data_IF_516021655535
#
_entry.id   IF_516021655535
#
_cell.length_a   1.000
_cell.length_b   1.000
_cell.length_c   1.000
_cell.angle_alpha   90.00
_cell.angle_beta   90.00
_cell.angle_gamma   90.00
#
_symmetry.space_group_name_H-M   'P 1'
#
loop_
_entity.id
_entity.type
_entity.pdbx_description
1 polymer ?
#
# COMPACT_ATOMS: atom_id res chain seq x y z
N UNK A 1 -3.86 33.82 14.84
CA UNK A 1 -2.35 34.32 13.74
C UNK A 1 -2.10 33.34 13.22
N UNK A 2 -1.61 33.75 11.94
CA UNK A 2 -0.84 32.93 10.77
C UNK A 2 0.25 32.05 10.93
N UNK A 3 0.40 30.92 10.87
CA UNK A 3 1.58 29.96 10.63
C UNK A 3 1.53 29.55 9.33
N UNK A 4 1.62 30.32 8.05
CA UNK A 4 2.43 29.45 7.02
C UNK A 4 3.74 29.03 7.31
N UNK A 5 4.13 28.26 6.86
CA UNK A 5 5.51 27.74 6.33
C UNK A 5 5.57 27.37 4.91
N UNK A 6 5.84 27.95 4.20
CA UNK A 6 6.03 27.72 2.54
C UNK A 6 7.59 27.35 2.45
N UNK A 7 7.46 26.05 1.77
CA UNK A 7 9.21 25.65 0.81
C UNK A 7 10.27 25.90 1.15
N UNK A 8 11.17 24.96 0.46
CA UNK A 8 12.98 25.42 0.28
C UNK A 8 12.72 25.27 -1.02
N UNK A 9 13.49 26.07 -1.39
CA UNK A 9 14.11 26.25 -2.88
C UNK A 9 15.42 26.41 -2.90
N UNK A 10 16.81 25.66 -3.47
CA UNK A 10 17.90 25.87 -3.60
C UNK A 10 18.17 25.70 -5.02
N UNK A 11 18.48 26.56 -5.52
CA UNK A 11 19.45 26.74 -7.32
C UNK A 11 20.38 26.19 -7.16
N UNK A 12 20.73 25.20 -7.91
CA UNK A 12 21.97 24.65 -8.31
C UNK A 12 22.27 24.36 -9.57
N UNK A 13 22.67 24.62 -10.92
CA UNK A 13 22.94 24.76 -12.29
C UNK A 13 23.92 23.46 -12.33
N UNK A 14 23.51 22.23 -12.57
CA UNK A 14 24.48 20.84 -12.87
C UNK A 14 23.96 20.15 -13.81
N UNK A 15 24.61 20.49 -15.06
CA UNK A 15 23.90 19.35 -15.92
C UNK A 15 24.43 17.92 -15.67
N UNK A 16 23.69 17.21 -15.11
CA UNK A 16 24.17 15.86 -15.00
C UNK A 16 23.15 14.71 -16.27
N UNK A 17 24.26 14.04 -16.83
CA UNK A 17 23.59 13.08 -18.11
C UNK A 17 22.83 11.73 -17.21
N UNK A 18 21.83 11.61 -17.77
CA UNK A 18 21.26 10.83 -17.26
C UNK A 18 21.86 9.46 -17.86
N UNK A 19 22.13 8.73 -17.01
CA UNK A 19 22.55 7.22 -17.42
C UNK A 19 21.35 6.24 -16.74
N UNK A 20 20.64 5.87 -17.64
CA UNK A 20 19.93 5.09 -18.20
C UNK A 20 20.33 3.76 -17.39
N UNK A 21 20.00 3.14 -16.42
CA UNK A 21 20.06 2.04 -16.14
C UNK A 21 19.53 0.44 -16.29
N UNK A 22 20.60 -0.10 -17.28
CA UNK A 22 20.39 -1.19 -17.64
C UNK A 22 20.20 -2.32 -17.13
N UNK A 23 19.60 -2.33 -16.17
CA UNK A 23 20.04 -3.50 -14.92
C UNK A 23 18.47 -4.53 -14.34
N UNK A 24 18.02 -4.78 -15.84
CA UNK A 24 17.23 -6.12 -16.23
C UNK A 24 17.53 -6.98 -17.42
N UNK A 25 18.25 -7.63 -17.47
CA UNK A 25 18.17 -8.89 -18.29
C UNK A 25 17.33 -10.07 -17.87
N UNK A 26 16.47 -9.98 -18.44
CA UNK A 26 14.87 -10.85 -18.37
C UNK A 26 15.39 -12.38 -19.01
N UNK A 27 15.74 -13.00 -18.33
CA UNK A 27 16.16 -14.15 -18.76
C UNK A 27 15.46 -15.59 -18.41
N UNK A 28 14.50 -15.38 -20.06
CA UNK A 28 13.77 -16.80 -20.47
C UNK A 28 14.02 -17.36 -20.00
N UNK A 29 13.49 -18.28 -19.04
CA UNK A 29 13.06 -19.86 -18.31
C UNK A 29 13.84 -20.60 -19.42
N UNK A 30 15.08 -20.86 -19.18
CA UNK A 30 15.44 -22.60 -19.81
C UNK A 30 15.38 -23.43 -18.75
N UNK A 31 14.64 -24.03 -18.23
CA UNK A 31 14.21 -25.54 -17.87
C UNK A 31 15.24 -26.80 -18.12
N UNK A 32 16.39 -26.17 -17.38
CA UNK A 32 17.71 -27.40 -17.13
C UNK A 32 17.64 -28.06 -15.62
N UNK A 33 17.28 -29.13 -15.94
CA UNK A 33 16.98 -30.08 -14.67
C UNK A 33 18.25 -30.50 -14.30
N UNK A 34 19.32 -29.80 -12.91
CA UNK A 34 20.47 -30.62 -12.82
C UNK A 34 20.55 -31.07 -11.63
N UNK A 35 20.58 -32.37 -11.15
CA UNK A 35 20.50 -32.90 -9.99
C UNK A 35 22.07 -32.66 -9.46
N UNK A 36 22.45 -32.13 -8.57
CA UNK A 36 23.82 -32.17 -7.62
C UNK A 36 23.54 -31.85 -6.43
N UNK A 37 23.98 -32.96 -5.58
CA UNK A 37 24.43 -33.40 -4.28
C UNK A 37 25.26 -32.52 -3.56
N UNK A 38 24.93 -31.25 -3.45
CA UNK A 38 26.27 -31.22 -2.56
C UNK A 38 25.98 -30.57 -1.18
N UNK A 39 26.97 -30.96 -0.50
CA UNK A 39 27.39 -31.35 1.19
C UNK A 39 28.34 -30.05 1.46
N UNK A 40 27.96 -29.24 2.27
CA UNK A 40 28.70 -28.50 2.81
C UNK A 40 28.91 -28.02 4.02
N UNK A 41 29.31 -28.61 5.07
CA UNK A 41 29.86 -28.29 6.12
C UNK A 41 30.04 -26.45 6.23
N UNK A 42 29.54 -25.58 7.11
CA UNK A 42 29.98 -24.32 7.38
C UNK A 42 29.72 -23.66 8.88
N UNK A 43 30.58 -24.08 9.61
CA UNK A 43 30.67 -23.53 11.08
C UNK A 43 31.47 -22.18 10.88
N UNK A 44 30.61 -21.08 11.70
CA UNK A 44 30.58 -19.63 11.24
C UNK A 44 29.43 -18.55 11.96
N UNK A 45 29.36 -17.67 12.51
CA UNK A 45 28.66 -16.86 12.35
C UNK A 45 28.74 -15.84 11.19
N UNK A 46 28.09 -16.66 10.07
CA UNK A 46 28.41 -15.10 8.91
C UNK A 46 26.94 -14.14 8.71
N UNK A 47 27.40 -13.29 9.05
CA UNK A 47 26.01 -11.31 8.88
C UNK A 47 26.20 -11.49 7.18
N UNK A 48 25.38 -12.55 6.68
CA UNK A 48 25.51 -12.38 5.11
C UNK A 48 24.52 -11.02 4.58
N UNK A 49 24.97 -9.51 4.23
CA UNK A 49 24.56 -8.98 3.42
C UNK A 49 24.11 -9.75 1.94
N UNK A 50 22.81 -10.24 1.98
CA UNK A 50 22.48 -10.95 0.60
C UNK A 50 22.15 -9.72 0.10
N UNK A 51 23.63 -9.79 -1.50
CA UNK A 51 23.03 -9.25 -1.90
C UNK A 51 21.56 -9.93 -3.10
N UNK A 52 20.50 -8.96 -3.21
CA UNK A 52 19.19 -9.30 -3.64
C UNK A 52 19.32 -9.62 -4.79
N UNK A 53 19.88 -10.52 -5.72
CA UNK A 53 20.21 -10.83 -7.11
C UNK A 53 19.21 -12.26 -7.37
N UNK A 54 18.21 -12.98 -7.25
CA UNK A 54 17.62 -13.96 -7.12
C UNK A 54 16.01 -13.90 -6.00
N UNK A 55 15.57 -13.17 -6.11
CA UNK A 55 14.30 -13.58 -5.27
C UNK A 55 13.47 -14.27 -6.00
N UNK A 56 12.81 -15.46 -5.68
CA UNK A 56 11.95 -16.33 -6.28
C UNK A 56 10.80 -15.80 -6.45
N UNK A 57 10.13 -14.93 -6.29
CA UNK A 57 8.66 -14.27 -6.47
C UNK A 57 7.50 -15.44 -6.55
N UNK A 58 7.55 -16.05 -7.39
CA UNK A 58 6.78 -17.64 -7.23
C UNK A 58 7.02 -18.55 -6.40
N UNK A 59 8.26 -18.56 -6.22
CA UNK A 59 8.26 -19.58 -4.53
C UNK A 59 8.12 -18.81 -3.15
N UNK A 60 8.37 -17.77 -3.21
CA UNK A 60 7.80 -17.37 -2.14
C UNK A 60 6.41 -16.92 -1.90
N UNK A 61 5.57 -16.49 -3.58
CA UNK A 61 3.80 -16.47 -3.25
C UNK A 61 3.53 -18.07 -2.64
N UNK A 62 4.29 -19.27 -3.58
CA UNK A 62 3.68 -20.12 -3.01
C UNK A 62 4.04 -20.40 -1.74
N UNK A 63 4.89 -20.27 -0.97
CA UNK A 63 5.39 -20.10 0.41
C UNK A 63 4.13 -19.50 1.43
N UNK A 64 4.07 -18.25 0.92
CA UNK A 64 2.81 -17.54 1.40
C UNK A 64 1.48 -18.39 1.53
N UNK A 65 1.23 -18.91 0.11
CA UNK A 65 -0.47 -19.41 -0.41
C UNK A 65 -0.21 -20.84 0.65
N UNK A 66 0.65 -21.67 0.84
CA UNK A 66 0.80 -23.08 1.46
C UNK A 66 0.58 -22.21 3.04
N UNK A 67 1.35 -21.10 3.73
CA UNK A 67 1.40 -20.87 5.24
C UNK A 67 -0.55 -20.61 5.81
N UNK A 68 -0.85 -19.72 4.33
CA UNK A 68 -2.27 -19.11 4.77
C UNK A 68 -3.01 -20.56 4.55
N UNK A 69 -2.79 -21.59 3.87
CA UNK A 69 -3.89 -22.91 3.64
C UNK A 69 -3.52 -23.46 5.40
N UNK A 70 -2.28 -23.98 5.74
CA UNK A 70 -2.14 -24.40 7.05
C UNK A 70 -2.63 -23.76 7.86
N UNK A 71 -2.60 -22.58 7.93
CA UNK A 71 -2.80 -21.40 9.01
C UNK A 71 -4.82 -21.97 9.57
N UNK A 72 -5.43 -22.01 8.22
CA UNK A 72 -6.69 -22.23 7.84
C UNK A 72 -7.53 -23.69 8.27
N UNK A 73 -6.62 -24.68 7.24
CA UNK A 73 -6.48 -26.46 7.90
C UNK A 73 -6.74 -26.47 9.09
N UNK A 74 -5.97 -25.63 10.31
CA UNK A 74 -5.88 -25.37 12.00
C UNK A 74 -7.22 -24.72 12.49
N UNK A 75 -7.82 -24.30 11.90
CA UNK A 75 -8.90 -23.17 12.07
C UNK A 75 -10.24 -24.18 12.37
N UNK A 76 -10.87 -23.93 13.45
CA UNK A 76 -12.24 -24.69 13.61
C UNK A 76 -13.21 -24.17 12.95
N UNK A 77 -13.53 -24.23 11.49
CA UNK A 77 -15.18 -24.16 10.64
C UNK A 77 -16.45 -24.04 11.50
N UNK A 78 -17.34 -23.66 11.52
CA UNK A 78 -18.49 -24.36 12.07
C UNK A 78 -19.69 -24.70 10.50
N UNK A 79 -18.63 -24.59 9.40
CA UNK A 79 -19.42 -25.69 8.01
C UNK A 79 -18.66 -25.47 7.26
N UNK A 80 -18.59 -26.48 5.76
CA UNK A 80 -17.70 -27.10 5.38
C UNK A 80 -17.53 -26.02 4.05
N UNK A 81 -18.78 -25.55 3.88
CA UNK A 81 -18.52 -24.17 2.94
C UNK A 81 -17.70 -22.70 3.12
N UNK A 82 -17.77 -22.99 4.44
CA UNK A 82 -16.81 -21.67 5.19
C UNK A 82 -15.20 -22.39 4.64
N UNK A 83 -15.19 -23.24 5.00
CA UNK A 83 -13.66 -24.06 4.92
C UNK A 83 -13.21 -24.07 3.78
N UNK A 84 -14.02 -24.44 2.41
CA UNK A 84 -13.67 -24.44 1.36
C UNK A 84 -13.62 -23.08 0.37
N UNK A 85 -14.39 -22.14 0.68
CA UNK A 85 -14.06 -20.74 0.60
C UNK A 85 -13.09 -20.16 1.39
N UNK A 86 -12.27 -20.14 2.48
CA UNK A 86 -10.71 -20.00 3.49
C UNK A 86 -9.67 -20.80 2.41
N UNK A 87 -9.76 -21.77 1.92
CA UNK A 87 -9.14 -22.31 0.91
C UNK A 87 -8.90 -22.21 -0.37
N UNK A 88 -10.09 -21.55 -0.75
CA UNK A 88 -9.83 -20.74 -2.37
C UNK A 88 -8.92 -19.51 -1.88
N UNK A 89 -9.61 -18.87 -1.14
CA UNK A 89 -9.05 -17.59 -0.64
C UNK A 89 -7.12 -17.44 -0.35
N UNK A 90 -6.74 -18.70 0.51
CA UNK A 90 -5.21 -18.84 0.47
C UNK A 90 -4.62 -19.43 -0.42
N UNK A 91 -5.16 -20.21 -1.83
CA UNK A 91 -4.18 -20.60 -3.12
C UNK A 91 -4.45 -19.35 -3.90
N UNK A 92 -5.46 -18.03 -3.85
CA UNK A 92 -5.97 -17.07 -4.60
C UNK A 92 -6.24 -16.18 -4.13
N UNK A 93 -5.77 -15.45 -3.41
CA UNK A 93 -6.40 -14.14 -2.73
C UNK A 93 -7.36 -13.26 -3.65
N UNK A 94 -7.41 -13.10 -4.43
CA UNK A 94 -8.02 -12.49 -5.38
C UNK A 94 -9.54 -12.61 -5.22
N UNK A 95 -9.92 -14.33 -4.55
CA UNK A 95 -11.28 -14.78 -4.35
C UNK A 95 -11.63 -14.30 -3.02
N UNK A 96 -10.95 -13.56 -2.37
CA UNK A 96 -11.75 -13.10 -1.05
C UNK A 96 -12.11 -11.29 -1.55
N UNK A 97 -12.22 -10.89 -2.54
CA UNK A 97 -13.21 -10.01 -3.46
C UNK A 97 -14.52 -10.50 -3.60
N UNK A 98 -14.71 -11.68 -4.04
CA UNK A 98 -15.93 -12.67 -5.08
C UNK A 98 -16.43 -12.42 -3.83
N UNK A 99 -15.97 -13.12 -2.92
CA UNK A 99 -16.70 -13.13 -1.14
C UNK A 99 -16.81 -12.31 -0.36
N UNK A 100 -16.71 -11.30 -0.63
CA UNK A 100 -16.54 -9.61 -0.01
C UNK A 100 -17.74 -9.14 0.18
N UNK A 101 -17.73 -8.18 0.08
CA UNK A 101 -18.98 -7.00 0.31
C UNK A 101 -19.25 -5.75 0.32
N UNK A 102 -19.71 -4.98 -0.69
CA UNK A 102 -19.35 -3.55 -0.73
C UNK A 102 -19.67 -3.03 0.96
N UNK A 103 -18.83 -1.63 0.72
CA UNK A 103 -19.01 -1.03 1.77
C UNK A 103 -18.91 0.67 0.85
N UNK A 104 -19.74 1.55 1.73
CA UNK A 104 -19.76 3.00 1.30
C UNK A 104 -19.37 3.69 2.79
N UNK A 105 -18.35 5.02 2.49
CA UNK A 105 -18.36 6.09 2.87
C UNK A 105 -19.14 6.98 2.42
N UNK A 106 -20.00 7.69 2.88
CA UNK A 106 -20.97 8.80 2.21
C UNK A 106 -20.82 10.11 3.43
N UNK A 107 -20.65 11.16 3.10
CA UNK A 107 -21.10 12.75 3.79
C UNK A 107 -22.75 12.12 3.98
N UNK A 108 -23.21 11.94 3.20
CA UNK A 108 -25.06 11.81 3.29
C UNK A 108 -25.58 10.72 4.14
N UNK A 109 -24.68 9.92 4.71
CA UNK A 109 -25.05 8.52 5.84
C UNK A 109 -25.94 9.36 6.99
N UNK A 110 -26.98 9.01 7.40
CA UNK A 110 -27.97 9.42 8.69
C UNK A 110 -26.72 9.28 9.92
N UNK A 111 -25.63 8.41 9.83
CA UNK A 111 -25.01 8.61 10.88
C UNK A 111 -24.13 9.71 11.90
N UNK A 112 -24.51 10.44 10.45
CA UNK A 112 -23.64 12.01 11.03
C UNK A 112 -25.04 12.99 11.46
N UNK A 113 -25.80 12.66 11.13
CA UNK A 113 -27.27 13.45 11.66
C UNK A 113 -27.31 13.46 13.15
N UNK A 114 -27.11 12.04 13.68
CA UNK A 114 -27.48 11.87 15.08
C UNK A 114 -27.10 12.61 16.52
N UNK A 115 -26.54 13.17 16.23
CA UNK A 115 -25.88 14.20 17.09
C UNK A 115 -24.93 15.02 17.03
N UNK A 116 -24.77 16.01 17.91
CA UNK A 116 -24.06 17.63 17.74
C UNK A 116 -22.45 17.16 17.80
N UNK A 117 -22.03 16.15 18.42
CA UNK A 117 -20.62 16.01 17.80
C UNK A 117 -20.08 15.09 16.81
N UNK A 118 -20.69 14.24 15.84
CA UNK A 118 -20.94 13.37 14.45
C UNK A 118 -20.82 14.90 13.41
N UNK A 119 -21.97 15.57 13.70
CA UNK A 119 -22.05 16.86 12.98
C UNK A 119 -21.12 17.93 12.41
N UNK A 120 -20.16 17.96 13.90
CA UNK A 120 -19.39 19.14 14.11
C UNK A 120 -18.31 17.85 13.19
N UNK A 121 -17.88 16.62 13.76
CA UNK A 121 -16.84 15.59 12.80
C UNK A 121 -17.07 16.13 11.49
N UNK A 122 -18.53 15.50 10.80
CA UNK A 122 -18.53 15.59 9.49
C UNK A 122 -18.14 17.48 8.93
N UNK A 123 -18.29 18.27 9.52
CA UNK A 123 -18.11 19.43 9.06
C UNK A 123 -16.55 19.42 9.22
N UNK A 124 -16.05 19.48 10.07
CA UNK A 124 -14.39 19.42 10.10
C UNK A 124 -13.50 18.67 8.77
N UNK A 125 -14.25 17.11 8.71
CA UNK A 125 -14.37 16.15 7.46
C UNK A 125 -14.11 17.35 6.26
N UNK A 126 -15.13 17.75 6.01
CA UNK A 126 -15.72 18.51 4.74
C UNK A 126 -14.51 19.60 4.41
N UNK A 127 -14.08 20.56 5.95
CA UNK A 127 -13.42 21.66 5.76
C UNK A 127 -12.06 21.01 5.26
N UNK A 128 -11.53 20.02 6.23
CA UNK A 128 -10.20 19.43 5.69
C UNK A 128 -10.09 19.06 4.15
N UNK A 129 -11.25 19.04 3.73
CA UNK A 129 -10.82 17.67 2.22
C UNK A 129 -11.42 18.62 1.05
N UNK A 130 -11.83 19.86 1.46
CA UNK A 130 -12.83 20.64 0.50
C UNK A 130 -13.88 20.07 -0.55
N UNK A 131 -14.47 18.87 0.32
CA UNK A 131 -15.59 19.00 -0.63
C UNK A 131 -17.03 18.51 0.66
N UNK A 132 -18.09 19.31 -0.12
CA UNK A 132 -19.16 19.89 0.65
C UNK A 132 -20.32 17.90 0.83
N UNK A 133 -19.61 17.37 -0.30
CA UNK A 133 -20.32 16.13 -0.42
C UNK A 133 -19.19 15.42 -1.01
N UNK A 134 -19.34 14.00 -0.56
CA UNK A 134 -18.49 12.64 -1.20
C UNK A 134 -19.01 11.30 -0.89
N UNK A 135 -18.59 10.36 -1.65
CA UNK A 135 -19.37 9.07 -1.59
C UNK A 135 -17.29 8.21 -2.25
N UNK A 136 -17.53 7.43 -1.54
CA UNK A 136 -16.72 6.42 -1.78
C UNK A 136 -16.71 4.78 -1.25
N UNK A 137 -17.29 3.99 -2.37
CA UNK A 137 -17.62 2.97 -2.44
C UNK A 137 -16.52 1.68 -2.82
N UNK A 138 -16.10 0.96 -1.89
CA UNK A 138 -15.32 -0.68 -2.13
C UNK A 138 -15.52 -1.15 -1.62
N UNK A 139 -15.09 -2.67 -1.93
CA UNK A 139 -15.14 -3.79 -1.13
C UNK A 139 -14.11 -4.11 -0.39
N UNK A 140 -14.66 -4.45 0.85
CA UNK A 140 -14.68 -5.14 2.18
C UNK A 140 -14.23 -6.79 1.28
N UNK A 141 -13.10 -6.96 1.67
CA UNK A 141 -12.56 -8.35 1.20
C UNK A 141 -13.34 -9.55 2.23
N UNK A 142 -13.27 -10.74 1.98
CA UNK A 142 -13.92 -11.54 2.83
C UNK A 142 -12.81 -11.79 4.17
N UNK A 143 -13.57 -11.86 5.41
CA UNK A 143 -12.71 -11.80 6.60
C UNK A 143 -12.09 -12.96 7.46
N UNK A 144 -12.00 -14.02 6.35
CA UNK A 144 -10.60 -15.02 6.18
C UNK A 144 -9.31 -14.61 6.02
N UNK A 145 -8.94 -13.09 5.17
CA UNK A 145 -8.07 -12.55 4.76
C UNK A 145 -7.69 -11.00 5.23
N UNK A 146 -8.80 -10.43 5.55
CA UNK A 146 -8.68 -9.08 5.94
C UNK A 146 -9.87 -8.61 6.55
N UNK A 147 -9.66 -8.05 7.75
CA UNK A 147 -10.46 -7.26 8.44
C UNK A 147 -10.19 -6.12 8.55
N UNK A 148 -12.31 -5.36 8.47
CA UNK A 148 -12.04 -4.04 8.83
C UNK A 148 -12.05 -3.69 10.10
N UNK A 149 -10.82 -2.97 10.48
CA UNK A 149 -10.36 -1.97 11.51
C UNK A 149 -11.64 -1.02 11.26
N UNK A 150 -11.67 0.23 10.62
CA UNK A 150 -12.43 0.89 10.78
C UNK A 150 -13.15 1.08 9.29
N UNK A 151 -13.49 2.25 8.67
CA UNK A 151 -14.14 2.26 7.57
C UNK A 151 -13.14 2.98 6.59
N UNK A 152 -12.16 2.87 7.12
CA UNK A 152 -10.54 3.19 6.16
C UNK A 152 -9.79 2.83 6.48
N UNK A 153 -9.64 1.81 6.95
CA UNK A 153 -8.64 0.65 7.28
C UNK A 153 -8.63 -0.43 7.17
N UNK A 154 -8.34 -1.72 6.01
CA UNK A 154 -8.25 -3.01 6.08
C UNK A 154 -7.09 -3.45 6.93
N UNK A 155 -6.98 -4.50 7.52
CA UNK A 155 -5.56 -5.17 7.91
C UNK A 155 -5.64 -6.71 7.85
N UNK A 156 -4.80 -6.86 7.57
CA UNK A 156 -4.31 -8.51 7.57
C UNK A 156 -3.03 -8.63 8.28
N UNK A 157 -2.82 -9.94 8.87
CA UNK A 157 -1.94 -10.29 9.94
C UNK A 157 -1.38 -11.82 9.80
N UNK A 158 -0.42 -11.87 8.96
CA UNK A 158 0.17 -13.41 8.27
C UNK A 158 1.00 -14.13 10.04
N UNK A 159 0.45 -15.42 10.02
CA UNK A 159 1.55 -16.15 11.21
C UNK A 159 3.10 -15.90 10.96
N UNK A 160 3.84 -15.06 10.14
CA UNK A 160 5.14 -15.06 10.20
C UNK A 160 5.28 -13.72 10.71
N UNK A 161 4.21 -13.08 10.79
CA UNK A 161 4.56 -11.59 11.81
C UNK A 161 4.19 -10.79 10.81
N UNK A 162 3.96 -10.50 9.62
CA UNK A 162 3.74 -9.38 8.56
C UNK A 162 2.33 -8.93 8.85
N UNK A 163 2.25 -7.74 9.06
CA UNK A 163 1.38 -6.75 8.77
C UNK A 163 0.79 -5.93 7.59
N UNK A 164 -0.06 -6.24 6.82
CA UNK A 164 -0.56 -5.39 5.52
C UNK A 164 -1.52 -5.02 6.20
N UNK A 165 -1.64 -3.52 5.79
CA UNK A 165 -2.59 -2.49 6.23
C UNK A 165 -3.07 -1.95 4.90
N UNK A 166 -4.11 -1.78 4.60
CA UNK A 166 -4.69 -0.96 3.30
C UNK A 166 -5.72 0.33 3.98
N UNK A 167 -5.23 1.52 3.50
CA UNK A 167 -5.59 2.65 3.93
C UNK A 167 -6.16 3.09 3.05
N UNK A 168 -7.56 3.48 3.02
CA UNK A 168 -8.69 3.80 2.22
C UNK A 168 -8.87 5.75 2.34
N UNK A 169 -8.11 6.31 1.64
CA UNK A 169 -8.24 8.00 2.07
C UNK A 169 -9.41 8.49 1.56
N UNK A 170 -9.88 9.74 1.61
CA UNK A 170 -11.01 10.57 0.90
C UNK A 170 -9.80 11.28 0.34
N UNK A 171 -10.94 11.69 -0.73
CA UNK A 171 -10.39 13.20 -2.09
C UNK A 171 -10.28 14.24 -1.45
N UNK A 172 -9.11 14.70 -1.08
CA UNK A 172 -8.62 15.83 -1.49
C UNK A 172 -8.58 17.14 -2.61
N UNK A 173 -10.07 18.11 -2.11
CA UNK A 173 -9.99 18.77 -3.24
C UNK A 173 -8.54 20.01 -2.93
N UNK A 174 -7.81 20.27 -3.85
CA UNK A 174 -6.44 21.09 -4.14
C UNK A 174 -7.23 22.44 -4.07
N UNK A 175 -7.51 23.07 -2.83
CA UNK A 175 -7.71 24.58 -2.24
C UNK A 175 -6.73 25.33 -2.97
N UNK A 176 -5.67 25.47 -2.59
CA UNK A 176 -4.05 26.04 -2.54
C UNK A 176 -3.90 26.04 -4.43
N UNK A 177 -4.39 25.63 -5.13
CA UNK A 177 -3.99 25.58 -6.84
C UNK A 177 -2.59 24.93 -6.40
N UNK A 178 -2.41 24.15 -6.13
CA UNK A 178 -0.56 23.67 -5.91
C UNK A 178 -0.35 22.78 -7.39
N UNK A 179 0.57 22.90 -7.60
CA UNK A 179 0.75 21.81 -8.69
C UNK A 179 1.35 20.52 -8.50
N UNK A 180 0.31 19.45 -8.47
CA UNK A 180 0.87 17.90 -8.33
C UNK A 180 1.09 17.61 -9.20
N UNK A 181 2.85 17.62 -9.40
CA UNK A 181 3.27 16.28 -10.21
C UNK A 181 4.12 14.72 -9.31
N UNK A 182 3.18 14.00 -9.57
CA UNK A 182 3.48 12.62 -8.54
C UNK A 182 5.09 12.23 -9.30
N UNK A 183 5.33 12.07 -10.57
CA UNK A 183 6.89 12.38 -11.04
C UNK A 183 7.95 12.99 -10.03
N UNK A 184 7.83 14.35 -10.29
CA UNK A 184 8.37 15.03 -9.69
C UNK A 184 8.84 14.43 -8.17
N UNK A 185 7.53 14.57 -7.37
CA UNK A 185 7.46 13.93 -6.10
C UNK A 185 7.81 12.87 -5.83
N UNK A 186 7.77 12.15 -6.62
CA UNK A 186 8.42 10.85 -6.57
C UNK A 186 10.14 10.98 -7.04
N UNK A 187 10.05 11.69 -7.77
CA UNK A 187 12.16 12.25 -8.08
C UNK A 187 13.03 12.56 -7.40
N UNK A 188 12.14 13.19 -6.05
CA UNK A 188 12.79 14.28 -4.86
C UNK A 188 12.97 13.42 -4.01
N UNK A 189 12.54 12.12 -3.82
CA UNK A 189 12.94 11.47 -2.54
C UNK A 189 14.33 10.41 -2.95
N UNK A 190 15.04 11.34 -1.73
CA UNK A 190 16.49 10.19 -2.02
C UNK A 190 16.50 8.94 -1.45
N UNK A 191 17.33 7.80 -1.88
CA UNK A 191 17.70 6.53 -1.33
C UNK A 191 19.20 6.94 -1.12
N UNK A 192 19.13 5.94 0.28
CA UNK A 192 20.39 5.97 1.19
C UNK A 192 20.81 6.55 2.01
N UNK A 193 19.67 7.34 2.46
CA UNK A 193 19.39 8.34 3.90
C UNK A 193 18.66 8.34 5.04
N UNK A 194 19.32 8.80 5.71
CA UNK A 194 18.24 8.46 7.16
C UNK A 194 17.74 9.94 7.12
N UNK A 195 16.33 9.90 6.93
CA UNK A 195 15.71 11.62 6.54
C UNK A 195 14.62 11.20 7.94
N UNK A 196 14.21 12.56 8.71
CA UNK A 196 13.04 12.74 9.52
C UNK A 196 12.17 13.37 8.74
N UNK A 197 10.81 12.35 9.43
CA UNK A 197 9.67 12.48 8.47
C UNK A 197 8.36 12.18 9.63
N UNK A 198 7.13 12.89 9.79
CA UNK A 198 6.40 13.25 9.89
C UNK A 198 5.67 11.61 10.37
N UNK A 199 5.31 10.30 10.81
CA UNK A 199 4.63 9.79 11.62
C UNK A 199 3.03 9.45 10.50
N UNK A 200 2.14 8.96 11.03
CA UNK A 200 0.37 8.84 10.52
C UNK A 200 0.08 9.34 11.60
N UNK A 201 0.66 9.86 12.72
CA UNK A 201 0.18 10.64 13.79
C UNK A 201 0.95 12.04 14.30
N UNK A 202 1.56 12.39 12.63
CA UNK A 202 2.60 13.96 12.94
C UNK A 202 3.64 13.86 13.79
N UNK A 203 4.29 12.88 14.67
CA UNK A 203 5.43 12.42 15.18
C UNK A 203 6.56 12.47 14.32
N UNK A 204 7.53 13.32 14.56
CA UNK A 204 8.93 12.74 13.64
C UNK A 204 9.52 11.84 13.96
N UNK A 205 9.98 10.64 13.46
CA UNK A 205 10.76 9.70 13.09
C UNK A 205 12.02 9.55 12.01
N UNK A 206 12.82 9.08 12.44
CA UNK A 206 14.17 8.71 11.91
C UNK A 206 13.51 7.45 10.68
N UNK A 207 14.11 7.40 9.63
CA UNK A 207 13.25 6.72 8.51
C UNK A 207 14.58 6.06 7.64
N UNK A 208 15.33 5.39 6.56
CA UNK A 208 16.03 5.10 5.99
C UNK A 208 15.20 4.20 4.31
N UNK A 209 15.01 4.96 3.32
CA UNK A 209 15.07 4.01 2.10
C UNK A 209 16.15 3.61 1.84
N UNK A 210 15.74 2.32 1.54
CA UNK A 210 16.24 1.14 0.68
C UNK A 210 16.38 1.33 -0.84
N UNK A 211 15.01 1.18 -1.32
CA UNK A 211 14.81 1.45 -2.90
C UNK A 211 13.00 2.23 -2.72
N UNK A 212 13.21 2.66 -4.65
CA UNK A 212 11.94 3.59 -4.40
C UNK A 212 11.71 2.97 -6.02
N UNK A 213 10.60 2.88 -6.43
CA UNK A 213 9.82 2.23 -7.89
C UNK A 213 8.45 3.24 -7.87
N UNK A 214 8.32 3.34 -9.05
CA UNK A 214 7.19 4.14 -9.72
C UNK A 214 6.10 3.43 -11.36
N UNK A 215 5.21 3.15 -10.77
CA UNK A 215 4.80 2.37 -11.93
C UNK A 215 3.37 2.91 -12.16
N UNK A 216 2.57 3.03 -13.50
CA UNK A 216 1.67 3.08 -13.78
C UNK A 216 0.43 1.95 -13.16
N UNK A 217 -0.75 2.57 -12.71
CA UNK A 217 -1.80 1.76 -12.53
C UNK A 217 -3.01 2.36 -12.26
N UNK A 218 -4.20 1.16 -12.75
CA UNK A 218 -5.35 1.78 -12.53
C UNK A 218 -6.16 1.88 -10.71
N UNK A 219 -6.33 3.05 -10.92
CA UNK A 219 -6.90 3.94 -9.49
C UNK A 219 -8.28 4.17 -9.84
N UNK A 220 -9.09 4.01 -8.96
CA UNK A 220 -10.91 3.96 -8.83
C UNK A 220 -11.02 4.21 -10.80
N UNK A 221 -10.82 3.09 -11.24
CA UNK A 221 -11.27 2.65 -13.10
C UNK A 221 -10.52 3.79 -13.57
N UNK A 222 -9.28 4.62 -13.20
CA UNK A 222 -9.18 5.70 -14.06
C UNK A 222 -7.08 5.29 -14.16
N UNK A 223 -6.61 6.04 -14.87
CA UNK A 223 -5.32 6.05 -15.40
C UNK A 223 -4.20 6.82 -14.09
N UNK A 224 -3.80 5.98 -13.28
CA UNK A 224 -3.10 6.72 -12.12
C UNK A 224 -1.23 6.22 -11.65
N UNK A 225 -1.00 5.99 -11.13
CA UNK A 225 0.23 5.50 -10.96
C UNK A 225 0.25 4.67 -9.12
N UNK A 226 1.59 3.77 -9.37
CA UNK A 226 1.48 3.34 -7.63
C UNK A 226 2.97 3.73 -7.94
N UNK A 227 3.39 4.46 -6.64
CA UNK A 227 4.79 4.55 -6.37
C UNK A 227 4.84 3.24 -4.81
N UNK A 228 5.79 3.01 -5.05
CA UNK A 228 6.65 2.10 -3.76
C UNK A 228 7.71 2.95 -3.13
N UNK A 229 7.87 2.82 -2.26
CA UNK A 229 8.76 2.63 -1.00
C UNK A 229 9.13 1.27 -0.51
N UNK A 230 10.58 1.39 -0.24
CA UNK A 230 11.00 -0.02 0.70
C UNK A 230 12.10 0.80 1.78
N UNK A 231 11.38 0.72 2.98
CA UNK A 231 12.10 1.55 4.03
C UNK A 231 12.09 1.04 5.43
N UNK A 232 12.99 1.40 6.50
CA UNK A 232 12.65 1.15 7.98
C UNK A 232 13.11 2.33 8.44
N UNK A 233 12.18 2.11 9.96
CA UNK A 233 12.68 2.94 10.98
C UNK A 233 13.69 2.24 11.97
N UNK A 234 13.56 2.45 13.31
CA UNK A 234 14.59 2.27 14.11
C UNK A 234 13.57 0.85 14.30
N UNK A 235 12.54 0.11 14.40
CA UNK A 235 12.33 -1.09 15.00
C UNK A 235 11.08 -1.85 14.04
N UNK A 236 11.15 -1.13 12.90
CA UNK A 236 10.33 -2.03 12.06
C UNK A 236 11.10 -1.93 10.53
N UNK A 237 10.53 -2.97 9.83
CA UNK A 237 10.77 -2.97 7.84
C UNK A 237 9.53 -2.97 7.14
N UNK A 238 9.69 -1.80 6.35
CA UNK A 238 8.27 -1.19 5.51
C UNK A 238 8.66 -1.75 4.19
N UNK A 239 7.31 -1.92 3.63
CA UNK A 239 7.28 -1.71 2.06
C UNK A 239 5.56 -0.97 1.58
N UNK A 240 5.89 0.60 1.34
CA UNK A 240 4.74 0.88 0.99
C UNK A 240 4.61 1.30 -0.42
N UNK A 241 3.24 0.54 -0.49
CA UNK A 241 2.49 1.00 -1.54
C UNK A 241 1.44 2.30 -2.07
N UNK A 242 2.22 3.46 -2.65
CA UNK A 242 0.89 4.42 -2.84
C UNK A 242 0.42 4.22 -4.11
N UNK A 243 -1.10 4.53 -4.30
CA UNK A 243 -1.57 3.99 -5.47
C UNK A 243 -2.17 5.69 -5.54
N UNK A 244 -2.37 6.38 -6.45
CA UNK A 244 -2.59 7.65 -6.72
C UNK A 244 -3.37 8.04 -7.69
N UNK A 245 -4.11 8.22 -8.35
CA UNK A 245 -4.56 9.73 -9.48
C UNK A 245 -5.25 11.19 -9.10
N UNK A 246 -4.65 11.89 -9.86
CA UNK A 246 -5.08 13.22 -9.80
C UNK A 246 -6.15 13.25 -10.94
N UNK A 247 -7.37 14.16 -10.64
CA UNK A 247 -8.08 14.38 -11.27
C UNK A 247 -7.95 15.98 -11.72
N UNK A 248 -7.59 16.08 -12.99
CA UNK A 248 -6.99 17.47 -13.48
C UNK A 248 -8.48 18.23 -14.66
N UNK A 249 -8.51 18.88 -14.37
CA UNK A 249 -8.44 20.05 -15.42
C UNK A 249 -8.17 21.35 -14.19
N UNK A 250 -6.74 21.77 -15.32
CA UNK A 250 -6.17 22.88 -14.54
C UNK A 250 -6.57 23.79 -13.80
N UNK A 251 -5.78 23.98 -12.78
CA UNK A 251 -6.39 25.08 -11.25
C UNK A 251 -7.09 24.48 -10.07
N UNK A 252 -7.36 23.77 -9.83
CA UNK A 252 -8.59 23.28 -8.60
C UNK A 252 -9.01 21.49 -9.25
N UNK A 253 -8.08 20.83 -9.45
CA UNK A 253 -8.18 18.91 -9.47
C UNK A 253 -8.69 18.65 -8.26
N UNK A 254 -8.78 17.68 -7.79
CA UNK A 254 -8.46 16.74 -6.28
C UNK A 254 -7.82 15.67 -6.75
N UNK A 255 -6.84 14.91 -5.40
CA UNK A 255 -6.25 13.73 -5.32
C UNK A 255 -6.60 12.91 -4.79
N UNK A 256 -7.06 11.54 -5.20
CA UNK A 256 -7.57 10.37 -4.87
C UNK A 256 -6.40 9.45 -4.43
N UNK A 257 -6.07 8.65 -2.81
CA UNK A 257 -5.34 7.72 -2.96
C UNK A 257 -5.65 6.64 -2.13
N UNK A 258 -5.16 5.12 -2.44
CA UNK A 258 -5.18 3.92 -1.33
C UNK A 258 -3.62 4.15 -1.18
N UNK A 259 -3.23 3.84 0.40
CA UNK A 259 -1.85 3.09 0.47
C UNK A 259 -2.23 1.89 1.05
N UNK A 260 -1.11 1.18 0.62
CA UNK A 260 -1.08 -0.23 1.52
C UNK A 260 0.64 -0.34 1.94
N UNK A 261 0.61 -0.78 3.20
CA UNK A 261 1.54 -1.11 3.98
C UNK A 261 2.00 -2.15 4.59
N UNK A 262 2.68 -2.39 3.91
CA UNK A 262 3.51 -4.39 4.42
C UNK A 262 4.89 -3.88 5.40
N UNK A 263 4.43 -4.56 7.08
CA UNK A 263 5.61 -4.40 7.85
C UNK A 263 6.01 -5.36 8.68
N UNK A 264 6.66 -5.14 9.70
CA UNK A 264 6.94 -6.09 11.09
C UNK A 264 8.43 -5.73 11.79
N UNK A 265 8.41 -6.25 12.82
CA UNK A 265 9.30 -6.00 13.75
C UNK A 265 10.69 -6.58 12.91
N UNK A 266 11.78 -5.76 12.50
CA UNK A 266 12.95 -6.13 11.76
C UNK A 266 13.51 -7.57 13.02
N UNK A 267 12.96 -7.35 13.98
CA UNK A 267 14.14 -9.30 15.04
C UNK A 267 13.27 -10.24 14.38
N UNK A 268 12.12 -10.25 13.15
CA UNK A 268 11.75 -11.42 13.17
C UNK A 268 10.88 -11.42 11.19
N UNK A 269 10.93 -10.21 10.71
CA UNK A 269 10.67 -10.08 9.45
C UNK A 269 11.59 -9.10 8.81
N UNK A 270 11.61 -9.99 7.67
CA UNK A 270 13.06 -9.45 6.48
C UNK A 270 12.15 -8.64 5.44
N UNK A 271 13.30 -7.65 4.93
CA UNK A 271 12.34 -7.48 3.50
C UNK A 271 11.32 -8.59 2.27
N UNK A 272 12.79 -9.64 2.10
CA UNK A 272 12.38 -11.07 1.63
C UNK A 272 10.49 -11.40 1.92
N UNK A 273 10.58 -11.90 3.23
CA UNK A 273 8.97 -11.86 3.77
C UNK A 273 8.11 -10.76 3.48
N UNK A 274 8.56 -9.37 3.70
CA UNK A 274 7.49 -8.35 3.39
C UNK A 274 7.37 -8.33 1.89
N UNK A 275 8.14 -8.39 0.86
CA UNK A 275 8.09 -9.12 -0.93
C UNK A 275 7.58 -10.06 -0.60
N UNK A 276 7.61 -11.33 -0.61
CA UNK A 276 6.81 -12.26 -0.33
C UNK A 276 5.11 -11.88 -0.15
N UNK A 277 5.13 -11.04 0.67
CA UNK A 277 3.44 -10.96 1.09
C UNK A 277 2.72 -10.27 0.24
N UNK A 278 3.43 -9.03 0.12
CA UNK A 278 3.07 -7.80 -1.06
C UNK A 278 2.83 -8.88 -2.06
N UNK A 279 3.50 -9.58 -2.85
CA UNK A 279 3.28 -10.25 -3.98
C UNK A 279 2.29 -11.38 -4.11
N UNK A 280 1.92 -12.07 -3.28
CA UNK A 280 0.68 -12.75 -2.87
C UNK A 280 -0.58 -11.81 -2.75
N UNK A 281 -0.45 -10.99 -2.00
CA UNK A 281 -1.71 -10.44 -2.14
C UNK A 281 -1.89 -9.11 -3.42
N UNK A 282 -0.87 -8.84 -3.86
CA UNK A 282 -0.88 -7.73 -4.99
C UNK A 282 -2.54 -7.84 -5.94
N UNK A 283 -2.49 -9.04 -6.37
CA UNK A 283 -3.88 -9.53 -7.36
C UNK A 283 -4.90 -9.10 -6.55
N UNK A 284 -5.92 -9.30 -5.47
CA UNK A 284 -6.25 -8.88 -4.63
C UNK A 284 -6.24 -6.92 -4.22
N UNK A 285 -5.70 -6.42 -3.73
CA UNK A 285 -4.79 -5.13 -3.79
C UNK A 285 -5.42 -4.80 -5.20
N UNK A 286 -4.51 -4.90 -6.19
CA UNK A 286 -4.46 -4.12 -7.41
C UNK A 286 -6.19 -3.89 -7.93
N UNK A 287 -7.06 -5.24 -7.79
CA UNK A 287 -8.35 -5.36 -7.69
C UNK A 287 -9.30 -4.55 -6.83
N UNK A 288 -8.76 -4.43 -6.04
CA UNK A 288 -9.45 -3.38 -4.56
C UNK A 288 -9.58 -2.06 -5.59
N UNK A 289 -8.33 -1.17 -5.82
CA UNK A 289 -7.76 -0.18 -6.05
C UNK A 289 -8.45 0.34 -7.19
N UNK A 290 -8.46 -1.06 -8.34
CA UNK A 290 -8.85 -0.26 -9.89
C UNK A 290 -10.59 -0.09 -9.86
N UNK A 291 -11.25 -1.22 -9.11
CA UNK A 291 -12.56 -1.03 -8.53
C UNK A 291 -13.36 -0.45 -8.05
N UNK A 292 -12.59 0.50 -7.22
CA UNK A 292 -13.40 1.38 -6.14
C UNK A 292 -13.81 2.48 -6.91
N UNK A 293 -15.27 3.14 -6.21
CA UNK A 293 -15.67 4.15 -7.21
C UNK A 293 -15.64 5.26 -5.91
N UNK A 294 -15.43 6.38 -6.55
CA UNK A 294 -15.77 7.88 -6.26
C UNK A 294 -17.10 8.04 -6.94
N UNK A 295 -17.89 8.92 -5.98
CA UNK A 295 -19.16 9.41 -6.77
C UNK A 295 -19.71 10.89 -5.89
N UNK A 296 -20.62 11.51 -5.94
CA UNK A 296 -21.38 12.76 -5.67
C UNK A 296 -20.09 13.60 -4.57
N UNK A 297 -19.38 13.97 -5.65
CA UNK A 297 -18.51 15.05 -5.50
C UNK A 297 -19.09 16.11 -5.53
N UNK A 298 -19.06 17.17 -4.45
CA UNK A 298 -19.29 18.36 -4.84
C UNK A 298 -18.09 19.42 -3.81
N UNK A 299 -17.95 20.08 -4.59
CA UNK A 299 -16.67 21.14 -3.89
C UNK A 299 -17.46 22.18 -3.14
N UNK A 300 -16.53 22.34 -1.61
CA UNK A 300 -17.37 23.16 -0.77
C UNK A 300 -16.58 24.15 -1.30
N UNK A 301 -18.11 25.21 -1.84
CA UNK A 301 -17.72 26.86 -2.18
C UNK A 301 -17.71 27.48 -0.75
N UNK A 302 -16.28 27.94 -0.96
CA UNK A 302 -16.30 29.23 -0.08
C UNK A 302 -17.01 30.89 -0.11
#
# INVERSE_FOLDING_TARGET
MKKLILTFLVFGNGIVYSQYSGYYNVNTNSNVNVNANVNHNVSGNVYEHKTITTIDYGALQLANSQREKNRLEQQKFQDEKQKEVALQIATEPVKAYDYGSWYTISSKDKGWKQNKETKENLKKIKDNIGFKEFRIDYVVPNSQIFTMLNAYQLQNVSSDGVKTDVYIYLPIYNKDKNIIDIEEDFEKTEIGKEIEQPDDENKLRKIFFHKKELNRATVYGAKGYRSTFVWEDKFENYITDSYRYNVENFGNGYQIMIKVRYYGNKSEVDFEKLEGRRYYLKPLIEKLVSTAKINDLEILKN
#
